data_IF_336141035388
#
_entry.id   IF_336141035388
#
_cell.length_a   1.000
_cell.length_b   1.000
_cell.length_c   1.000
_cell.angle_alpha   90.00
_cell.angle_beta   90.00
_cell.angle_gamma   90.00
#
_symmetry.space_group_name_H-M   'P 1'
#
loop_
_entity.id
_entity.type
_entity.pdbx_description
1 polymer ?
#
# COMPACT_ATOMS: atom_id res chain seq x y z
N UNK A 1 -11.57 -21.55 -8.70
CA UNK A 1 -10.79 -21.14 -7.38
C UNK A 1 -11.44 -22.08 -6.65
N UNK A 2 -9.61 -22.75 -6.08
CA UNK A 2 -9.67 -23.74 -4.65
C UNK A 2 -10.67 -22.63 -3.59
N UNK A 3 -11.20 -23.93 -2.99
CA UNK A 3 -12.00 -23.31 -1.66
C UNK A 3 -11.05 -22.70 -0.41
N UNK A 4 -9.50 -22.91 -0.58
CA UNK A 4 -8.74 -22.32 0.39
C UNK A 4 -8.03 -20.56 0.04
N UNK A 5 -8.61 -20.95 -1.37
CA UNK A 5 -8.30 -19.28 -1.87
C UNK A 5 -9.38 -18.70 -1.80
N UNK A 6 -10.17 -18.96 -1.90
CA UNK A 6 -11.64 -17.69 -1.82
C UNK A 6 -11.80 -17.75 -0.64
N UNK A 7 -12.06 -18.04 0.85
CA UNK A 7 -11.75 -18.16 2.04
C UNK A 7 -10.73 -17.07 1.98
N UNK A 8 -9.67 -17.14 1.84
CA UNK A 8 -8.31 -16.21 1.75
C UNK A 8 -8.67 -14.88 1.53
N UNK A 9 -9.99 -14.65 -0.12
CA UNK A 9 -10.11 -13.80 -0.23
C UNK A 9 -11.66 -13.09 0.56
N UNK A 10 -12.20 -13.54 1.12
CA UNK A 10 -13.37 -13.85 1.85
C UNK A 10 -12.92 -12.82 3.24
N UNK A 11 -11.89 -13.59 3.68
CA UNK A 11 -11.72 -13.02 4.79
C UNK A 11 -10.52 -11.78 4.67
N UNK A 12 -10.03 -11.58 3.71
CA UNK A 12 -9.50 -10.27 3.03
C UNK A 12 -10.67 -8.97 3.16
N UNK A 13 -11.61 -9.64 2.42
CA UNK A 13 -12.31 -8.36 2.41
C UNK A 13 -13.21 -8.02 3.40
N UNK A 14 -13.27 -8.95 4.02
CA UNK A 14 -14.22 -8.54 5.96
C UNK A 14 -13.01 -7.98 6.56
N UNK A 15 -11.90 -8.38 6.33
CA UNK A 15 -11.27 -7.37 7.25
C UNK A 15 -10.84 -5.65 6.92
N UNK A 16 -10.99 -5.55 5.61
CA UNK A 16 -11.31 -4.32 4.82
C UNK A 16 -12.29 -3.71 5.66
N UNK A 17 -13.61 -4.66 5.06
CA UNK A 17 -14.97 -3.56 5.66
C UNK A 17 -14.92 -2.98 6.95
N UNK A 18 -14.20 -4.51 8.17
CA UNK A 18 -14.35 -4.15 9.28
C UNK A 18 -13.26 -2.91 9.58
N UNK A 19 -12.03 -2.77 9.04
CA UNK A 19 -11.20 -1.76 9.49
C UNK A 19 -12.01 -0.21 9.00
N UNK A 20 -12.17 -0.36 7.80
CA UNK A 20 -13.25 1.11 6.89
C UNK A 20 -14.25 1.48 8.48
N UNK A 21 -14.80 0.39 8.58
CA UNK A 21 -16.19 0.85 9.87
C UNK A 21 -15.43 1.63 10.87
N UNK A 22 -14.43 1.13 11.70
CA UNK A 22 -13.69 1.46 12.44
C UNK A 22 -12.93 3.10 12.52
N UNK A 23 -12.26 3.38 11.39
CA UNK A 23 -11.94 4.65 10.72
C UNK A 23 -12.92 5.47 10.61
N UNK A 24 -14.43 5.12 10.47
CA UNK A 24 -15.52 6.30 10.29
C UNK A 24 -16.04 6.26 11.15
N UNK A 25 -15.99 5.87 12.32
CA UNK A 25 -16.26 5.94 14.07
C UNK A 25 -17.87 5.94 13.76
N UNK A 26 -18.39 7.03 14.51
CA UNK A 26 -20.00 7.78 14.96
C UNK A 26 -20.30 7.37 13.38
N UNK A 27 -20.22 8.12 12.40
CA UNK A 27 -20.68 7.95 10.75
C UNK A 27 -21.42 6.10 10.68
N UNK A 28 -20.59 5.18 11.14
CA UNK A 28 -20.72 4.14 10.77
C UNK A 28 -22.21 3.34 10.64
N UNK A 29 -23.29 4.22 11.41
CA UNK A 29 -24.62 3.68 11.34
C UNK A 29 -25.41 4.29 9.91
N UNK A 30 -24.55 5.25 9.21
CA UNK A 30 -25.14 5.93 8.36
C UNK A 30 -24.87 5.36 6.73
N UNK A 31 -23.81 5.12 6.81
CA UNK A 31 -22.43 5.11 5.41
C UNK A 31 -22.06 3.46 5.18
N UNK A 32 -22.40 2.36 6.60
CA UNK A 32 -22.05 1.10 6.04
C UNK A 32 -21.83 0.75 5.39
N UNK A 33 -23.39 0.57 4.33
CA UNK A 33 -23.85 -0.26 2.89
C UNK A 33 -22.86 0.15 2.04
N UNK A 34 -22.60 1.88 1.93
CA UNK A 34 -21.50 2.24 0.70
C UNK A 34 -20.02 1.19 1.40
N UNK A 35 -19.56 1.47 2.84
CA UNK A 35 -18.36 0.52 3.05
C UNK A 35 -18.56 -0.97 2.96
N UNK A 36 -19.80 -1.33 2.54
CA UNK A 36 -19.95 -2.75 2.44
C UNK A 36 -19.61 -2.86 0.94
N UNK A 37 -20.39 -2.12 -0.11
CA UNK A 37 -20.32 -1.95 -1.38
C UNK A 37 -18.94 -2.13 -1.82
N UNK A 38 -18.10 -0.84 -1.06
CA UNK A 38 -16.85 -1.04 -1.66
C UNK A 38 -15.65 -2.53 -1.19
N UNK A 39 -16.12 -3.24 -0.30
CA UNK A 39 -15.73 -4.21 -0.05
C UNK A 39 -15.95 -5.69 -0.86
N UNK A 40 -16.80 -5.37 -1.28
CA UNK A 40 -17.91 -6.35 -2.14
C UNK A 40 -16.81 -5.96 -3.53
N UNK A 41 -16.91 -4.99 -4.17
CA UNK A 41 -16.40 -4.40 -5.06
C UNK A 41 -14.75 -4.79 -5.36
N UNK A 42 -13.61 -4.80 -3.60
CA UNK A 42 -12.96 -4.92 -3.94
C UNK A 42 -12.79 -7.01 -3.90
N UNK A 43 -13.14 -7.47 -2.92
CA UNK A 43 -13.63 -8.88 -2.93
C UNK A 43 -13.77 -9.43 -4.57
N UNK A 44 -14.85 -8.63 -5.18
CA UNK A 44 -14.99 -9.23 -7.16
C UNK A 44 -13.85 -9.06 -7.85
N UNK A 45 -13.12 -7.80 -7.59
CA UNK A 45 -11.88 -7.36 -8.40
C UNK A 45 -11.07 -8.83 -8.15
N UNK A 46 -10.50 -8.85 -6.85
CA UNK A 46 -9.65 -9.82 -6.59
C UNK A 46 -9.75 -11.37 -7.10
N UNK A 47 -11.29 -11.72 -7.02
CA UNK A 47 -11.88 -12.66 -7.23
C UNK A 47 -11.17 -12.77 -9.21
N UNK A 48 -11.63 -11.62 -9.87
CA UNK A 48 -11.58 -11.12 -11.44
C UNK A 48 -9.99 -12.12 -11.62
N UNK A 49 -9.45 -11.12 -10.74
CA UNK A 49 -7.81 -10.88 -10.91
C UNK A 49 -7.49 -12.60 -11.15
N UNK A 50 -7.75 -12.79 -9.84
CA UNK A 50 -7.40 -14.73 -9.58
C UNK A 50 -7.89 -15.12 -11.09
N UNK A 51 -8.55 -15.68 -10.91
CA UNK A 51 -9.27 -16.19 -12.75
C UNK A 51 -8.79 -15.66 -13.93
N UNK A 52 -8.34 -14.42 -13.97
CA UNK A 52 -7.78 -14.23 -15.13
C UNK A 52 -5.90 -14.35 -15.18
N UNK A 53 -5.61 -14.17 -14.02
CA UNK A 53 -4.38 -14.67 -14.29
C UNK A 53 -3.72 -15.95 -14.19
N UNK A 54 -4.40 -16.90 -13.70
CA UNK A 54 -4.67 -18.52 -13.59
C UNK A 54 -4.88 -19.18 -15.29
N UNK A 55 -4.99 -18.29 -16.32
CA UNK A 55 -5.45 -18.71 -17.31
C UNK A 55 -4.07 -18.14 -18.65
N UNK A 56 -3.59 -17.11 -18.05
CA UNK A 56 -2.63 -16.40 -18.75
C UNK A 56 -1.02 -15.97 -17.70
N UNK A 57 -0.50 -16.85 -17.27
CA UNK A 57 0.71 -16.91 -16.54
C UNK A 57 1.52 -15.99 -16.93
N UNK A 58 2.11 -15.67 -18.46
CA UNK A 58 2.94 -14.71 -18.39
C UNK A 58 2.48 -13.20 -18.60
N UNK A 59 1.20 -12.90 -18.25
CA UNK A 59 0.65 -11.67 -18.35
C UNK A 59 0.51 -11.10 -16.91
N UNK A 60 1.31 -10.56 -15.97
CA UNK A 60 1.38 -10.38 -14.79
C UNK A 60 0.98 -8.66 -14.58
N UNK A 61 2.02 -7.95 -15.52
CA UNK A 61 2.20 -6.76 -15.15
C UNK A 61 1.19 -5.66 -15.19
N UNK A 62 0.40 -6.08 -16.56
CA UNK A 62 -0.95 -5.42 -17.03
C UNK A 62 -1.94 -5.43 -16.00
N UNK A 63 -2.21 -6.77 -15.85
CA UNK A 63 -3.32 -7.43 -14.82
C UNK A 63 -2.93 -6.37 -13.18
N UNK A 64 -1.53 -6.12 -12.90
CA UNK A 64 -1.93 -5.55 -11.89
C UNK A 64 -1.77 -3.97 -11.56
N UNK A 65 -1.60 -3.45 -12.85
CA UNK A 65 -1.82 -2.08 -13.13
C UNK A 65 -3.03 -1.36 -12.84
N UNK A 66 -3.82 -2.62 -14.03
CA UNK A 66 -5.41 -2.47 -14.14
C UNK A 66 -6.23 -2.58 -12.91
N UNK A 67 -5.98 -3.61 -12.28
CA UNK A 67 -6.09 -3.88 -10.49
C UNK A 67 -6.35 -2.72 -9.66
N UNK A 68 -4.84 -2.12 -9.57
CA UNK A 68 -4.95 -1.14 -8.55
C UNK A 68 -5.08 0.03 -9.46
N UNK A 69 -5.60 0.58 -10.45
CA UNK A 69 -6.08 1.74 -11.25
C UNK A 69 -7.83 1.29 -10.37
N UNK A 70 -8.38 0.52 -10.49
CA UNK A 70 -9.93 -0.08 -10.66
C UNK A 70 -10.10 0.49 -8.93
N UNK A 71 -9.25 -0.32 -8.36
CA UNK A 71 -9.70 -0.26 -6.43
C UNK A 71 -9.06 1.32 -6.24
N UNK A 72 -8.33 2.25 -7.10
CA UNK A 72 -8.20 3.12 -6.87
C UNK A 72 -9.58 4.17 -6.90
N UNK A 73 -10.48 3.51 -7.98
CA UNK A 73 -11.43 4.45 -8.81
C UNK A 73 -12.46 4.42 -7.83
N UNK A 74 -12.82 2.77 -7.80
CA UNK A 74 -13.71 2.59 -6.45
C UNK A 74 -13.89 3.17 -5.55
N UNK A 75 -12.58 3.58 -4.55
CA UNK A 75 -12.62 4.11 -3.62
C UNK A 75 -12.84 5.42 -3.58
N UNK A 76 -12.18 6.18 -4.99
CA UNK A 76 -13.12 7.46 -4.48
C UNK A 76 -14.34 7.88 -5.17
N UNK A 77 -14.95 6.99 -5.84
CA UNK A 77 -16.42 6.97 -5.96
C UNK A 77 -17.05 6.55 -4.97
N UNK A 78 -16.69 5.40 -4.25
CA UNK A 78 -17.45 5.40 -2.64
C UNK A 78 -16.94 6.57 -1.90
N UNK A 79 -15.77 7.31 -1.28
CA UNK A 79 -15.92 8.45 -0.49
C UNK A 79 -16.61 9.50 -1.13
N UNK A 80 -16.49 9.88 -2.67
CA UNK A 80 -17.49 10.81 -3.05
C UNK A 80 -18.76 11.03 -2.80
N UNK A 81 -19.43 9.37 -2.76
CA UNK A 81 -20.92 9.28 -2.73
C UNK A 81 -20.75 9.20 -0.85
N UNK A 82 -20.01 8.83 -0.17
CA UNK A 82 -20.38 9.15 1.36
C UNK A 82 -20.44 10.54 1.46
N UNK A 83 -19.72 11.30 1.05
CA UNK A 83 -19.36 12.76 0.66
C UNK A 83 -20.72 13.15 0.75
N UNK A 84 -21.58 12.86 -0.56
CA UNK A 84 -23.22 14.04 -0.43
C UNK A 84 -23.68 13.18 0.31
N UNK A 85 -23.86 11.90 0.86
CA UNK A 85 -24.71 11.60 2.19
C UNK A 85 -24.29 11.88 3.55
N UNK A 86 -22.84 12.31 3.84
CA UNK A 86 -22.36 12.50 5.02
C UNK A 86 -21.37 13.80 5.09
N UNK A 87 -22.28 14.62 4.79
CA UNK A 87 -21.09 16.20 4.57
C UNK A 87 -20.18 16.29 5.65
N UNK A 88 -20.65 16.39 6.75
CA UNK A 88 -19.96 16.40 8.85
C UNK A 88 -19.43 15.21 8.75
N UNK A 89 -18.97 14.33 7.68
CA UNK A 89 -18.28 12.69 8.45
C UNK A 89 -17.15 13.38 9.39
N UNK A 90 -17.21 13.08 10.37
CA UNK A 90 -16.28 13.23 11.64
C UNK A 90 -15.36 11.60 11.36
N UNK A 91 -14.34 11.53 11.32
CA UNK A 91 -13.40 10.43 10.99
C UNK A 91 -12.91 9.82 12.56
N UNK A 92 -13.07 8.80 12.90
CA UNK A 92 -12.37 8.45 14.52
C UNK A 92 -10.83 8.86 14.19
N UNK A 93 -10.06 8.92 13.36
CA UNK A 93 -8.43 8.74 13.16
C UNK A 93 -8.43 10.28 12.50
N UNK A 94 -7.30 11.20 13.31
CA UNK A 94 -6.88 12.77 12.53
C UNK A 94 -7.10 12.41 10.76
N UNK A 95 -7.33 12.98 10.12
CA UNK A 95 -6.61 13.12 8.47
C UNK A 95 -5.24 12.94 8.52
N UNK A 96 -4.52 13.72 9.22
CA UNK A 96 -3.07 13.69 8.93
C UNK A 96 -2.66 12.46 9.40
N UNK A 97 -3.14 11.28 10.45
CA UNK A 97 -2.63 10.31 11.12
C UNK A 97 -2.51 9.49 9.84
N UNK A 98 -3.70 9.26 9.29
CA UNK A 98 -4.61 8.94 8.23
C UNK A 98 -3.66 8.61 6.77
N UNK A 99 -3.64 9.87 6.76
CA UNK A 99 -2.40 10.29 5.45
C UNK A 99 -0.69 9.59 5.81
N UNK A 100 0.24 9.92 6.96
CA UNK A 100 0.69 9.33 6.96
C UNK A 100 1.02 8.20 7.53
N UNK A 101 -0.14 6.79 7.91
CA UNK A 101 -0.50 5.74 8.36
C UNK A 101 0.08 5.27 6.30
N UNK A 102 -0.68 5.42 6.05
CA UNK A 102 -1.20 5.33 4.20
C UNK A 102 0.07 5.46 3.31
N UNK A 103 1.04 6.68 4.18
CA UNK A 103 1.87 6.45 3.07
C UNK A 103 3.38 5.66 3.37
N UNK A 104 3.18 4.75 5.06
CA UNK A 104 4.14 3.85 5.20
C UNK A 104 3.58 2.64 4.27
N UNK A 105 2.19 2.27 4.47
CA UNK A 105 1.58 1.38 3.34
C UNK A 105 1.80 1.58 2.13
N UNK A 106 1.79 2.42 1.89
CA UNK A 106 2.51 2.85 0.20
C UNK A 106 4.02 2.66 -0.28
N UNK A 107 4.87 3.17 1.10
CA UNK A 107 5.75 3.18 0.61
C UNK A 107 6.85 1.65 0.95
N UNK A 108 6.05 0.57 1.75
CA UNK A 108 6.26 -0.50 1.73
C UNK A 108 6.04 -1.62 1.06
N UNK A 109 4.41 -2.03 1.55
CA UNK A 109 3.96 -3.13 1.34
C UNK A 109 3.07 -3.29 -0.37
N UNK A 110 2.65 -1.99 -0.85
CA UNK A 110 2.36 -1.60 -2.07
C UNK A 110 3.41 -1.64 -2.84
N UNK A 111 4.78 -0.58 -2.29
CA UNK A 111 5.66 -0.62 -3.32
C UNK A 111 6.66 -2.22 -3.59
N UNK A 112 6.00 -2.77 -2.51
CA UNK A 112 6.90 -4.30 -2.38
C UNK A 112 6.31 -5.18 -3.87
N UNK A 113 5.20 -4.96 -3.21
CA UNK A 113 4.25 -6.20 -4.79
C UNK A 113 4.54 -5.62 -5.92
N UNK A 114 4.58 -4.08 -6.18
CA UNK A 114 4.91 -3.49 -7.41
C UNK A 114 6.27 -3.79 -7.75
N UNK A 115 7.02 -3.61 -7.15
CA UNK A 115 8.62 -3.89 -7.58
C UNK A 115 8.64 -5.46 -8.30
N UNK A 116 8.34 -6.11 -6.94
CA UNK A 116 8.11 -7.81 -7.42
C UNK A 116 7.52 -7.74 -8.56
N UNK A 117 6.26 -7.24 -9.16
CA UNK A 117 5.70 -7.25 -10.28
C UNK A 117 6.03 -6.92 -11.65
N UNK A 118 7.05 -6.16 -11.16
CA UNK A 118 7.62 -5.27 -12.21
C UNK A 118 9.21 -6.41 -12.38
N UNK A 119 9.75 -7.13 -11.40
CA UNK A 119 10.66 -7.73 -11.66
C UNK A 119 10.37 -8.88 -12.20
N UNK A 120 9.34 -9.61 -12.60
CA UNK A 120 8.24 -10.31 -13.44
C UNK A 120 9.46 -10.92 -14.27
N UNK A 121 10.03 -10.39 -15.37
CA UNK A 121 10.33 -10.86 -16.13
C UNK A 121 12.47 -11.53 -15.86
N UNK A 122 12.41 -10.95 -14.68
CA UNK A 122 13.83 -10.77 -14.58
C UNK A 122 14.16 -11.75 -12.98
N UNK A 123 13.84 -13.22 -13.65
CA UNK A 123 14.29 -14.08 -12.39
C UNK A 123 15.11 -13.72 -11.70
N UNK A 124 16.62 -13.79 -11.97
CA UNK A 124 17.39 -13.11 -10.91
C UNK A 124 17.05 -12.04 -9.55
N UNK A 125 16.22 -10.86 -10.43
CA UNK A 125 16.02 -9.69 -9.40
C UNK A 125 14.89 -9.68 -8.90
N UNK A 126 13.99 -10.82 -9.62
CA UNK A 126 12.81 -11.53 -8.53
C UNK A 126 12.83 -12.10 -7.18
N UNK A 127 13.89 -12.90 -7.16
CA UNK A 127 14.33 -13.74 -5.97
C UNK A 127 14.58 -13.13 -5.38
N UNK A 128 15.82 -12.04 -5.14
CA UNK A 128 16.18 -11.18 -4.54
C UNK A 128 15.31 -10.39 -3.97
N UNK A 129 14.35 -9.99 -4.34
CA UNK A 129 13.23 -9.03 -4.00
C UNK A 129 12.39 -9.65 -2.97
N UNK A 130 11.98 -11.02 -3.44
CA UNK A 130 11.19 -12.05 -2.67
C UNK A 130 12.10 -12.48 -1.71
N UNK A 131 13.55 -12.67 -1.42
CA UNK A 131 14.03 -13.43 -0.45
C UNK A 131 14.53 -12.11 0.97
N UNK A 132 14.30 -10.80 0.41
CA UNK A 132 14.37 -9.76 0.73
C UNK A 132 13.24 -8.56 1.76
N UNK A 133 12.14 -9.39 1.63
CA UNK A 133 10.77 -8.69 1.96
C UNK A 133 11.06 -7.83 2.94
N UNK A 134 11.40 -8.15 4.10
CA UNK A 134 11.45 -7.58 5.93
C UNK A 134 12.27 -6.24 5.89
N UNK A 135 13.87 -6.95 5.50
CA UNK A 135 14.82 -5.88 4.78
C UNK A 135 14.48 -4.86 4.27
N UNK A 136 13.47 -4.63 2.77
CA UNK A 136 13.11 -3.72 2.14
C UNK A 136 11.80 -2.46 3.13
N UNK A 137 11.02 -3.83 3.12
CA UNK A 137 10.33 -2.91 4.17
C UNK A 137 10.57 -2.00 5.31
N UNK A 138 11.41 -2.48 5.86
CA UNK A 138 12.37 -1.68 7.23
C UNK A 138 12.77 -0.24 6.58
N UNK A 139 13.41 -0.84 5.44
CA UNK A 139 14.66 0.24 4.69
C UNK A 139 13.70 1.50 4.75
N UNK A 140 12.80 1.04 3.55
CA UNK A 140 11.68 2.10 3.46
C UNK A 140 10.83 3.26 4.11
N UNK A 141 10.60 2.06 5.45
CA UNK A 141 10.17 2.32 6.52
C UNK A 141 10.62 3.90 7.25
N UNK A 142 11.97 3.28 7.39
CA UNK A 142 13.36 3.86 8.33
C UNK A 142 13.36 5.54 7.31
N UNK A 143 13.76 5.52 6.21
CA UNK A 143 14.02 6.41 5.13
C UNK A 143 12.72 7.49 4.86
N UNK A 144 11.87 7.02 4.74
CA UNK A 144 10.62 7.67 5.03
C UNK A 144 10.16 8.37 6.56
N UNK A 145 9.97 7.81 7.77
CA UNK A 145 10.69 8.50 8.72
C UNK A 145 11.64 9.02 8.82
N UNK A 146 12.87 8.93 8.35
CA UNK A 146 14.19 10.12 8.25
C UNK A 146 13.93 11.21 7.40
N UNK A 147 13.07 11.23 6.51
CA UNK A 147 12.59 12.40 5.84
C UNK A 147 11.59 13.27 6.23
N UNK A 148 10.59 12.38 6.86
CA UNK A 148 9.24 13.24 7.60
C UNK A 148 10.01 13.73 8.99
N UNK A 149 10.61 13.08 9.56
CA UNK A 149 11.29 13.80 10.65
C UNK A 149 12.44 14.93 10.58
N UNK A 150 13.47 14.93 9.54
CA UNK A 150 14.18 16.34 9.04
C UNK A 150 13.75 17.24 9.73
N UNK A 151 12.78 18.06 9.84
CA UNK A 151 12.21 19.40 9.84
C UNK A 151 12.40 19.27 11.75
N UNK A 152 12.07 18.38 12.00
CA UNK A 152 12.45 18.30 14.03
C UNK A 152 13.71 17.50 14.39
N UNK A 153 14.42 17.56 13.36
CA UNK A 153 15.91 17.10 14.24
C UNK A 153 16.14 15.94 14.17
N UNK A 154 15.32 15.14 14.17
CA UNK A 154 15.19 13.46 14.71
C UNK A 154 15.64 12.77 13.05
N UNK A 155 16.40 12.86 12.24
CA UNK A 155 16.17 12.19 11.22
C UNK A 155 17.20 10.93 11.05
N UNK A 156 18.64 11.07 12.06
CA UNK A 156 19.23 10.64 11.96
C UNK A 156 19.26 9.22 12.76
N UNK A 157 18.50 8.98 13.50
CA UNK A 157 18.23 7.33 13.94
C UNK A 157 17.33 6.74 13.09
N UNK A 158 16.68 6.65 12.36
CA UNK A 158 15.90 6.36 11.27
C UNK A 158 16.76 5.92 9.97
N UNK A 159 17.94 7.02 9.75
CA UNK A 159 18.39 6.68 8.09
C UNK A 159 19.74 5.82 9.06
N UNK A 160 19.90 5.71 9.81
CA UNK A 160 21.53 4.62 10.55
C UNK A 160 20.35 3.63 10.65
N UNK A 161 19.18 3.16 10.98
CA UNK A 161 18.41 2.30 10.53
C UNK A 161 18.39 1.65 8.84
N UNK A 162 18.23 2.65 8.72
CA UNK A 162 18.02 1.84 7.02
C UNK A 162 19.58 1.20 6.48
N UNK A 163 20.58 2.15 6.80
CA UNK A 163 21.57 1.35 6.46
C UNK A 163 22.04 -0.13 7.31
N UNK A 164 21.61 0.47 8.38
CA UNK A 164 22.10 -1.24 8.85
C UNK A 164 21.30 -2.20 8.26
N UNK A 165 19.73 -1.92 8.50
CA UNK A 165 19.16 -3.25 7.92
C UNK A 165 20.15 -3.52 6.42
N UNK A 166 20.18 -2.21 6.03
CA UNK A 166 20.41 -3.07 4.34
C UNK A 166 22.01 -3.67 3.80
N UNK A 167 22.88 -3.16 5.20
CA UNK A 167 24.42 -3.56 5.13
C UNK A 167 24.33 -5.06 4.96
N UNK A 168 23.37 -6.40 4.96
CA UNK A 168 23.51 -7.47 4.75
C UNK A 168 23.58 -7.96 3.28
N UNK A 169 22.66 -7.09 2.45
CA UNK A 169 22.12 -7.56 1.25
C UNK A 169 23.42 -6.39 0.34
N UNK A 170 24.15 -6.04 0.61
CA UNK A 170 25.27 -5.05 -0.08
C UNK A 170 25.80 -6.09 -1.39
N UNK A 171 25.85 -7.24 -1.09
CA UNK A 171 26.52 -8.17 -1.89
C UNK A 171 25.77 -8.42 -3.37
N UNK A 172 24.23 -8.37 -2.81
CA UNK A 172 23.20 -8.73 -3.70
C UNK A 172 23.45 -8.11 -5.00
N UNK A 173 23.83 -9.01 -6.03
CA UNK A 173 23.92 -8.05 -8.01
C UNK A 173 23.11 -7.01 -8.21
N UNK A 174 21.83 -6.78 -7.60
CA UNK A 174 21.32 -5.15 -7.75
C UNK A 174 20.85 -4.54 -6.93
N UNK A 175 22.20 -4.48 -5.66
CA UNK A 175 21.68 -4.16 -4.72
C UNK A 175 21.60 -2.27 -4.37
N UNK A 176 22.06 -2.10 -5.87
CA UNK A 176 22.14 -0.49 -6.10
C UNK A 176 20.66 0.44 -6.81
N UNK A 177 20.22 -0.64 -7.38
CA UNK A 177 19.45 -0.79 -8.04
C UNK A 177 18.15 -1.07 -6.77
N UNK A 178 17.89 -1.50 -5.90
CA UNK A 178 17.08 -1.77 -4.87
C UNK A 178 17.38 -0.64 -3.57
N UNK A 179 18.76 0.32 -3.65
CA UNK A 179 18.49 1.13 -2.85
C UNK A 179 17.86 2.56 -3.21
N UNK A 180 18.58 1.95 -4.54
CA UNK A 180 17.78 3.62 -4.91
C UNK A 180 16.31 3.74 -5.39
N UNK A 181 15.83 2.64 -5.46
CA UNK A 181 14.46 1.98 -5.65
C UNK A 181 13.80 2.48 -4.24
N UNK A 182 14.30 2.28 -3.07
CA UNK A 182 14.23 2.04 -1.58
C UNK A 182 13.69 4.09 -1.40
N UNK A 183 15.04 5.01 -1.74
CA UNK A 183 15.56 5.94 -1.33
C UNK A 183 14.10 7.24 -2.16
N UNK A 184 13.74 6.33 -3.48
CA UNK A 184 13.03 7.12 -4.56
C UNK A 184 11.60 7.10 -4.07
N UNK A 185 10.95 5.92 -3.71
CA UNK A 185 10.05 5.34 -2.96
C UNK A 185 9.77 6.23 -1.54
N UNK A 186 10.42 6.47 -0.59
CA UNK A 186 10.84 7.61 0.13
C UNK A 186 10.34 8.71 -0.13
N UNK A 187 11.06 9.44 -0.96
CA UNK A 187 11.29 10.52 -1.23
C UNK A 187 10.14 11.29 -1.46
N UNK A 188 9.35 10.35 -2.61
CA UNK A 188 8.32 10.64 -3.44
C UNK A 188 7.06 10.37 -2.19
N UNK A 189 7.11 9.38 -1.56
CA UNK A 189 6.15 9.37 -0.63
C UNK A 189 6.15 10.37 0.84
N UNK A 190 7.57 10.63 1.08
CA UNK A 190 7.52 11.89 1.74
C UNK A 190 6.82 13.46 1.44
N UNK A 191 7.08 13.77 0.07
CA UNK A 191 7.05 14.83 -0.78
C UNK A 191 5.24 14.67 -0.64
N UNK A 192 4.78 13.87 -1.05
CA UNK A 192 3.21 13.63 -0.79
C UNK A 192 2.59 14.11 0.23
N UNK A 193 3.28 13.30 1.45
CA UNK A 193 2.76 13.68 2.62
C UNK A 193 2.47 15.08 2.63
N UNK A 194 3.88 15.78 2.83
CA UNK A 194 3.63 17.18 2.99
C UNK A 194 2.73 18.19 2.11
N UNK A 195 3.18 17.60 1.32
CA UNK A 195 1.61 18.44 -0.02
C UNK A 195 0.31 18.35 0.52
N UNK A 196 0.05 17.23 0.94
CA UNK A 196 -1.52 16.88 1.35
C UNK A 196 -1.37 17.70 3.13
N UNK A 197 -0.80 17.50 4.04
CA UNK A 197 -0.75 17.59 5.14
C UNK A 197 -0.66 19.19 4.99
N UNK A 198 0.08 20.24 3.86
CA UNK A 198 -0.07 21.47 3.95
C UNK A 198 -1.56 22.03 3.19
N UNK A 199 -2.39 20.98 2.80
CA UNK A 199 -3.16 21.75 2.21
C UNK A 199 -4.89 21.16 3.23
N UNK A 200 -4.44 20.90 4.70
CA UNK A 200 -5.46 20.29 6.00
C UNK A 200 -4.89 21.67 6.48
#
# INVERSE_FOLDING_TARGET
>A
IGRPVFWGLAVHGAVHFLTLLLVVGSARGVVWPQLLALALIHFTIDVLKYRLGSRRPGWVTAPYFIDQAVHILSVLAVANWIGTLAPELSLAIAPAVAIVASAYVVATHVWFVTEKTLAHAETGYRSEVENSLWPRMLARAAFLSGLLFVLIGRAAPPLVLAGTVRLPYYKDTHWRRALVTDLLVAILTAAFVRLAAGTL
#
